data_IF_813928041617
#
_entry.id   IF_813928041617
#
_cell.length_a   1.000
_cell.length_b   1.000
_cell.length_c   1.000
_cell.angle_alpha   90.00
_cell.angle_beta   90.00
_cell.angle_gamma   90.00
#
_symmetry.space_group_name_H-M   'P 1'
#
loop_
_entity.id
_entity.type
_entity.pdbx_description
1 polymer ?
#
# COMPACT_ATOMS: atom_id res chain seq x y z
N UNK A 1 -12.01 -12.09 -0.01
CA UNK A 1 -13.04 -11.67 -0.35
C UNK A 1 -14.07 -9.97 -0.37
N UNK A 2 -13.67 -9.66 0.77
CA UNK A 2 -14.13 -8.26 0.67
C UNK A 2 -13.61 -7.26 -0.51
N UNK A 3 -12.20 -7.55 -0.34
CA UNK A 3 -11.15 -6.47 -1.57
C UNK A 3 -11.52 -6.87 -3.20
N UNK A 4 -11.79 -8.36 -3.23
CA UNK A 4 -12.13 -8.89 -4.35
C UNK A 4 -13.63 -8.64 -5.22
N UNK A 5 -14.66 -7.90 -4.30
CA UNK A 5 -15.87 -7.89 -4.68
C UNK A 5 -16.34 -6.60 -4.43
N UNK A 6 -16.06 -5.71 -3.82
CA UNK A 6 -16.49 -4.33 -3.26
C UNK A 6 -15.19 -3.02 -4.16
N UNK A 7 -15.75 -2.50 -4.37
CA UNK A 7 -15.10 -1.15 -5.72
C UNK A 7 -14.76 -0.08 -4.76
N UNK A 8 -14.74 -0.86 -3.38
CA UNK A 8 -14.26 0.06 -2.43
C UNK A 8 -12.14 0.98 -2.56
N UNK A 9 -11.88 -0.54 -2.64
CA UNK A 9 -10.29 -0.38 -2.77
C UNK A 9 -10.45 -0.18 -4.23
N UNK A 10 -10.84 -0.21 -4.99
CA UNK A 10 -10.60 0.60 -6.34
C UNK A 10 -10.36 1.77 -6.21
N UNK A 11 -11.79 2.01 -5.50
CA UNK A 11 -11.50 3.82 -5.40
C UNK A 11 -10.38 4.67 -4.46
N UNK A 12 -10.03 3.88 -3.35
CA UNK A 12 -8.86 4.45 -2.91
C UNK A 12 -7.63 4.06 -3.93
N UNK A 13 -7.81 3.03 -4.06
CA UNK A 13 -6.30 2.46 -5.09
C UNK A 13 -6.37 3.61 -6.32
N UNK A 14 -7.30 4.34 -6.80
CA UNK A 14 -6.53 5.79 -7.51
C UNK A 14 -5.66 7.03 -7.09
N UNK A 15 -5.73 6.91 -5.35
CA UNK A 15 -4.61 7.58 -5.17
C UNK A 15 -3.39 7.53 -5.30
N UNK A 16 -2.99 6.47 -5.34
CA UNK A 16 -1.97 5.76 -6.47
C UNK A 16 -1.74 5.41 -7.54
N UNK A 17 -2.60 5.57 -7.56
CA UNK A 17 -2.36 5.12 -9.67
C UNK A 17 -1.58 5.46 -10.33
N UNK A 18 -1.65 6.90 -10.15
CA UNK A 18 -1.03 7.78 -10.95
C UNK A 18 0.47 7.82 -10.56
N UNK A 19 1.10 7.33 -9.32
CA UNK A 19 2.32 7.19 -9.17
C UNK A 19 2.80 5.77 -9.51
N UNK A 20 2.04 4.95 -9.48
CA UNK A 20 2.11 3.67 -9.75
C UNK A 20 2.55 3.99 -11.64
N UNK A 21 1.51 4.18 -12.42
CA UNK A 21 1.59 4.61 -13.56
C UNK A 21 2.96 5.28 -14.04
N UNK A 22 3.43 6.56 -13.64
CA UNK A 22 4.53 7.51 -13.68
C UNK A 22 5.25 6.31 -13.47
N UNK A 23 5.54 5.58 -12.59
CA UNK A 23 6.87 4.66 -12.22
C UNK A 23 6.64 3.65 -13.30
N UNK A 24 5.84 3.87 -14.30
CA UNK A 24 6.01 2.21 -14.92
C UNK A 24 5.85 0.90 -14.87
N UNK A 25 5.02 0.58 -13.27
CA UNK A 25 4.75 -0.44 -12.77
C UNK A 25 4.08 -1.67 -13.36
N UNK A 26 4.68 -2.78 -14.11
CA UNK A 26 3.23 -3.49 -14.64
C UNK A 26 2.28 -3.98 -13.93
N UNK A 27 1.31 -3.86 -14.45
CA UNK A 27 0.03 -3.79 -13.73
C UNK A 27 -0.47 -2.45 -12.84
N UNK A 28 -0.09 -1.17 -13.18
CA UNK A 28 -0.31 -0.32 -12.43
C UNK A 28 -1.54 -0.03 -11.11
N UNK A 29 -2.80 -0.18 -11.70
CA UNK A 29 -4.35 -0.48 -11.04
C UNK A 29 -3.86 -1.87 -10.21
N UNK A 30 -3.17 -2.76 -10.28
CA UNK A 30 -3.38 -3.75 -9.05
C UNK A 30 -2.42 -3.41 -8.02
N UNK A 31 -1.35 -2.79 -8.81
CA UNK A 31 -0.16 -2.46 -7.44
C UNK A 31 -1.19 -1.01 -7.00
N UNK A 32 -1.73 -0.32 -7.38
CA UNK A 32 -2.39 0.69 -6.73
C UNK A 32 -3.63 0.23 -5.68
N UNK A 33 -4.15 -1.01 -5.79
CA UNK A 33 -5.57 -1.33 -5.33
C UNK A 33 -4.45 -1.91 -4.27
N UNK A 34 -3.94 -3.17 -4.45
CA UNK A 34 -2.50 -3.39 -3.43
C UNK A 34 -2.26 -2.79 -2.64
N UNK A 35 -1.34 -1.51 -3.17
CA UNK A 35 -1.02 -0.97 -2.05
C UNK A 35 -1.99 -0.28 -0.74
N UNK A 36 -2.77 0.08 -1.48
CA UNK A 36 -4.47 0.67 -0.71
C UNK A 36 -4.83 -0.34 -0.17
N UNK A 37 -4.73 -1.63 0.16
CA UNK A 37 -5.08 -2.75 1.21
C UNK A 37 -4.42 -3.05 2.26
N UNK A 38 -3.09 -2.41 1.91
CA UNK A 38 -2.23 -2.06 3.25
C UNK A 38 -3.01 -1.45 4.56
N UNK A 39 -3.92 -0.50 4.58
CA UNK A 39 -4.15 -0.12 5.11
C UNK A 39 -5.25 -0.57 6.26
N UNK A 40 -5.55 -1.96 6.46
CA UNK A 40 -6.52 -2.72 5.91
C UNK A 40 -6.21 -4.29 7.06
N UNK A 41 -4.74 -4.68 6.26
CA UNK A 41 -3.76 -5.06 7.17
C UNK A 41 -2.68 -5.63 6.34
N UNK A 42 -1.67 -5.63 6.68
CA UNK A 42 -0.02 -5.99 5.60
C UNK A 42 -0.12 -7.01 4.76
N UNK A 43 -0.47 -8.32 5.05
CA UNK A 43 -0.61 -9.47 4.60
C UNK A 43 -1.69 -9.00 3.06
N UNK A 44 -2.78 -8.46 3.28
CA UNK A 44 -3.96 -8.57 1.88
C UNK A 44 -3.04 -7.86 0.48
N UNK A 45 -2.01 -7.27 1.00
CA UNK A 45 -1.80 -6.74 -0.43
C UNK A 45 -0.81 -8.01 -1.42
N UNK A 46 -0.54 -8.71 -0.89
CA UNK A 46 0.58 -9.79 -0.99
C UNK A 46 -0.16 -10.73 -1.66
N UNK A 47 -1.57 -11.00 -1.12
CA UNK A 47 -2.52 -12.22 -1.31
C UNK A 47 -3.09 -11.48 -3.32
N UNK A 48 -3.42 -10.34 -3.14
CA UNK A 48 -4.04 -9.67 -4.42
C UNK A 48 -2.93 -9.92 -5.47
N UNK A 49 -1.54 -10.02 -5.39
CA UNK A 49 -0.22 -10.06 -6.16
C UNK A 49 0.23 -11.47 -6.33
N UNK A 50 -0.31 -12.48 -5.62
CA UNK A 50 0.23 -14.11 -5.95
C UNK A 50 0.37 -14.21 -7.20
N UNK A 51 -0.40 -13.78 -8.50
CA UNK A 51 -0.18 -14.43 -10.10
C UNK A 51 0.62 -13.53 -10.33
N UNK A 52 1.21 -12.17 -10.54
CA UNK A 52 1.79 -11.36 -10.85
C UNK A 52 3.45 -11.51 -11.18
N UNK A 53 4.37 -10.91 -12.17
CA UNK A 53 5.69 -10.88 -12.03
C UNK A 53 6.46 -10.81 -10.47
N UNK A 54 7.45 -10.98 -11.01
CA UNK A 54 8.55 -10.34 -9.99
C UNK A 54 8.59 -8.93 -9.25
N UNK A 55 8.83 -8.24 -9.81
CA UNK A 55 9.13 -6.52 -9.74
C UNK A 55 7.67 -6.50 -9.28
N UNK A 56 6.44 -6.31 -9.53
CA UNK A 56 5.22 -6.39 -8.97
C UNK A 56 5.26 -6.89 -7.25
N UNK A 57 5.34 -8.15 -7.32
CA UNK A 57 5.78 -8.94 -6.11
C UNK A 57 6.43 -8.32 -5.28
N UNK A 58 7.98 -7.67 -5.93
CA UNK A 58 8.87 -7.52 -5.13
C UNK A 58 8.47 -5.90 -4.52
N UNK A 59 7.85 -5.16 -5.17
CA UNK A 59 7.44 -4.09 -4.65
C UNK A 59 6.11 -4.04 -3.73
N UNK A 60 5.46 -4.45 -3.95
CA UNK A 60 3.86 -4.99 -2.47
C UNK A 60 4.46 -5.45 -1.31
N UNK A 61 5.72 -6.26 -1.45
CA UNK A 61 6.38 -7.21 -0.41
C UNK A 61 6.76 -6.07 0.86
N UNK A 62 7.40 -5.25 -0.10
CA UNK A 62 8.03 -4.12 0.57
C UNK A 62 7.38 -2.87 0.74
N UNK A 63 6.00 -2.70 0.02
CA UNK A 63 5.09 -1.69 0.61
C UNK A 63 4.31 -2.07 1.86
N UNK A 64 3.64 -3.56 2.10
CA UNK A 64 3.33 -4.14 2.90
C UNK A 64 3.83 -3.53 4.21
N UNK A 65 4.98 -4.10 3.96
CA UNK A 65 5.89 -3.87 5.20
C UNK A 65 6.10 -2.37 5.81
N UNK A 66 6.26 -1.67 4.86
CA UNK A 66 6.96 -0.36 4.91
C UNK A 66 6.02 0.58 5.15
N UNK A 67 5.25 0.29 4.67
CA UNK A 67 3.97 1.11 5.15
C UNK A 67 3.73 1.65 6.90
N UNK A 68 4.38 0.92 7.73
CA UNK A 68 3.41 0.68 9.02
C UNK A 68 2.36 1.22 9.61
N UNK A 69 1.56 1.85 9.32
CA UNK A 69 0.40 2.41 9.89
C UNK A 69 -0.51 1.49 9.26
N UNK A 70 -1.09 0.84 9.74
CA UNK A 70 -2.65 -0.25 9.33
C UNK A 70 -3.32 0.07 10.94
N UNK A 71 -4.94 0.02 10.47
CA UNK A 71 -6.02 -0.03 11.12
C UNK A 71 -5.90 -1.17 12.11
N UNK A 72 -5.58 -2.41 12.08
CA UNK A 72 -5.99 -3.58 13.07
C UNK A 72 -5.19 -3.74 14.21
N UNK A 73 -3.49 -3.08 14.21
CA UNK A 73 -2.79 -2.94 15.50
C UNK A 73 -2.33 -1.67 15.66
N UNK A 74 -2.20 -0.83 14.97
CA UNK A 74 -1.45 0.18 15.25
C UNK A 74 -1.94 1.46 15.42
N UNK A 75 -3.23 1.67 15.07
CA UNK A 75 -4.23 2.52 15.29
C UNK A 75 -4.92 2.45 16.67
N UNK A 76 -5.39 1.46 17.48
CA UNK A 76 -5.61 1.20 18.54
C UNK A 76 -4.43 1.29 19.70
N UNK A 77 -3.24 1.06 19.23
CA UNK A 77 -2.12 1.46 19.91
C UNK A 77 -2.18 2.81 20.09
N UNK A 78 -2.11 3.60 19.32
CA UNK A 78 -1.96 4.92 19.66
C UNK A 78 -3.13 5.93 20.01
N UNK A 79 -4.26 5.19 19.84
CA UNK A 79 -5.62 5.90 20.48
C UNK A 79 -5.15 5.19 22.19
N UNK A 80 -4.54 4.51 22.36
CA UNK A 80 -4.63 3.61 24.10
C UNK A 80 -3.38 4.88 24.36
N UNK A 81 -2.44 5.06 23.78
CA UNK A 81 -1.40 5.68 24.63
C UNK A 81 -1.16 7.59 24.34
N UNK A 82 -2.20 8.03 24.14
CA UNK A 82 -2.51 9.78 24.39
C UNK A 82 -1.71 10.42 23.57
N UNK A 83 -0.68 9.57 22.48
CA UNK A 83 -0.39 10.03 21.06
C UNK A 83 -1.51 11.29 20.68
N UNK A 84 -0.97 12.53 21.06
CA UNK A 84 -2.05 13.49 20.36
C UNK A 84 -2.03 13.32 18.66
N UNK A 85 -2.07 12.21 18.16
CA UNK A 85 -2.13 12.50 16.49
C UNK A 85 -3.78 11.93 16.33
N UNK A 86 -4.49 12.78 15.63
CA UNK A 86 -5.47 12.90 15.11
C UNK A 86 -5.89 11.50 13.65
N UNK A 87 -6.71 10.45 13.86
CA UNK A 87 -6.78 9.56 12.92
C UNK A 87 -6.14 10.50 11.17
N UNK A 88 -7.02 11.63 11.19
CA UNK A 88 -7.08 12.25 9.46
C UNK A 88 -5.60 12.14 9.43
N UNK A 89 -4.53 13.00 10.58
CA UNK A 89 -2.95 12.54 9.79
C UNK A 89 -2.64 11.34 10.29
N UNK A 90 -3.05 10.89 10.61
CA UNK A 90 -2.66 9.18 10.44
C UNK A 90 -2.67 8.86 9.00
N UNK A 91 -4.28 9.18 8.80
CA UNK A 91 -4.10 8.47 7.11
C UNK A 91 -3.45 9.54 6.02
N UNK A 92 -3.14 10.69 6.15
CA UNK A 92 -2.38 11.40 5.43
C UNK A 92 -0.64 11.08 5.78
N UNK A 93 -0.23 10.71 6.66
CA UNK A 93 1.14 9.50 6.92
C UNK A 93 1.01 8.70 6.11
N UNK A 94 0.08 8.28 6.48
CA UNK A 94 0.09 6.73 5.46
C UNK A 94 0.48 6.92 4.24
N UNK A 95 -0.83 7.58 3.25
CA UNK A 95 -1.15 8.07 1.83
C UNK A 95 1.17 8.37 1.68
N UNK A 96 1.33 9.20 2.54
CA UNK A 96 2.71 9.80 2.10
C UNK A 96 4.01 8.69 2.33
N UNK A 97 4.02 7.86 2.99
CA UNK A 97 4.49 6.71 3.43
C UNK A 97 4.30 5.64 2.23
N UNK A 98 3.56 5.18 1.46
CA UNK A 98 3.39 4.60 0.38
C UNK A 98 3.43 5.23 -0.33
N UNK A 99 3.69 6.06 -1.07
CA UNK A 99 3.87 7.07 -2.21
C UNK A 99 5.62 7.03 -2.39
N UNK A 100 6.01 7.66 -1.29
CA UNK A 100 7.53 7.82 -1.26
C UNK A 100 8.18 6.13 -1.19
N UNK A 101 7.34 5.11 -0.73
CA UNK A 101 8.01 4.09 -0.57
C UNK A 101 7.85 3.49 -2.39
N UNK A 102 7.01 3.30 -2.74
CA UNK A 102 6.72 3.54 -4.46
C UNK A 102 8.04 3.77 -5.14
N UNK A 103 8.14 5.43 -4.79
CA UNK A 103 8.99 5.80 -5.43
C UNK A 103 10.66 5.52 -4.73
N UNK A 104 11.10 4.97 -4.10
CA UNK A 104 12.12 4.49 -3.69
C UNK A 104 12.41 3.24 -3.82
N UNK A 105 11.37 2.12 -4.14
CA UNK A 105 11.38 0.82 -4.22
C UNK A 105 11.33 0.42 -5.75
N UNK A 106 10.46 1.20 -6.49
CA UNK A 106 10.21 0.87 -7.97
C UNK A 106 11.69 0.86 -8.81
N UNK A 107 12.85 1.82 -8.88
CA UNK A 107 14.21 1.79 -9.33
C UNK A 107 14.98 0.23 -8.77
N UNK A 108 14.85 -0.17 -7.28
CA UNK A 108 15.35 -0.80 -6.79
C UNK A 108 15.02 -2.49 -7.61
N UNK A 109 13.68 -2.39 -7.71
CA UNK A 109 12.66 -3.61 -8.15
C UNK A 109 13.73 -3.98 -9.63
N UNK A 110 13.43 -3.07 -10.86
CA UNK A 110 13.58 -2.90 -11.86
C UNK A 110 15.29 -2.61 -12.15
N UNK A 111 15.74 -2.54 -11.53
CA UNK A 111 17.80 -3.25 -11.25
C UNK A 111 17.89 -4.95 -10.71
N UNK A 112 16.69 -5.31 -9.80
CA UNK A 112 17.06 -6.62 -9.62
C UNK A 112 16.30 -7.78 -10.52
N UNK A 113 15.58 -6.90 -11.33
CA UNK A 113 14.32 -8.30 -11.94
C UNK A 113 14.31 -7.74 -13.47
#
# INVERSE_FOLDING_TARGET
MLAEFTPIFDWIGYIFYPFTYILQLPEPMLVAKASALGIAEMFLPALLVVKSGMIVKFVIAVVSISSIIFFSAVVPCIVATEIPISIPKLIVIWVQRVILTLIIVTPIAFMLF
#
